data_IF_546699797211
#
_entry.id   IF_546699797211
#
_cell.length_a   1.000
_cell.length_b   1.000
_cell.length_c   1.000
_cell.angle_alpha   90.00
_cell.angle_beta   90.00
_cell.angle_gamma   90.00
#
_symmetry.space_group_name_H-M   'P 1'
#
loop_
_entity.id
_entity.type
_entity.pdbx_description
1 polymer ?
#
# COMPACT_ATOMS: atom_id res chain seq x y z
N UNK A 1 31.69 -42.16 -36.17
CA UNK A 1 30.26 -41.32 -35.20
C UNK A 1 29.95 -41.88 -33.92
N UNK A 2 29.82 -40.36 -33.48
CA UNK A 2 30.54 -40.17 -32.28
C UNK A 2 28.36 -40.96 -31.63
N UNK A 3 28.45 -41.71 -30.47
CA UNK A 3 27.15 -42.15 -30.48
C UNK A 3 26.90 -41.34 -28.96
N UNK A 4 25.76 -40.47 -29.21
CA UNK A 4 25.15 -39.76 -28.17
C UNK A 4 24.53 -40.40 -27.19
N UNK A 5 25.02 -39.63 -25.81
CA UNK A 5 24.15 -40.98 -24.47
C UNK A 5 22.89 -40.61 -24.62
N UNK A 6 22.51 -41.49 -24.27
CA UNK A 6 20.67 -42.02 -24.23
C UNK A 6 19.87 -41.09 -22.61
N UNK A 7 19.26 -39.90 -23.28
CA UNK A 7 19.06 -39.15 -22.44
C UNK A 7 18.78 -39.30 -20.80
N UNK A 8 18.20 -40.77 -20.65
CA UNK A 8 17.57 -41.28 -18.91
C UNK A 8 19.12 -41.36 -18.50
N UNK A 9 20.25 -41.41 -19.05
CA UNK A 9 21.80 -41.77 -18.23
C UNK A 9 22.15 -40.29 -17.80
N UNK A 10 21.27 -39.05 -17.94
CA UNK A 10 21.81 -37.92 -17.46
C UNK A 10 21.46 -37.89 -16.05
N UNK A 11 22.06 -37.54 -15.20
CA UNK A 11 21.85 -37.46 -13.49
C UNK A 11 21.11 -36.10 -13.53
N UNK A 12 20.09 -35.86 -13.80
CA UNK A 12 19.14 -34.24 -13.98
C UNK A 12 19.49 -34.04 -12.17
N UNK A 13 20.38 -33.87 -11.84
CA UNK A 13 19.95 -32.76 -10.31
C UNK A 13 19.20 -32.00 -10.17
N UNK A 14 18.48 -32.44 -9.47
CA UNK A 14 16.68 -32.18 -9.54
C UNK A 14 17.33 -30.96 -8.39
N UNK A 15 17.69 -31.18 -7.22
CA UNK A 15 18.69 -30.07 -6.06
C UNK A 15 19.08 -29.26 -6.75
N UNK A 16 19.60 -29.22 -7.89
CA UNK A 16 20.54 -27.87 -8.37
C UNK A 16 20.30 -27.02 -9.29
N UNK A 17 18.66 -27.52 -9.38
CA UNK A 17 17.38 -26.28 -10.65
C UNK A 17 16.85 -25.74 -9.69
N UNK A 18 16.50 -26.35 -8.03
CA UNK A 18 15.39 -26.02 -6.91
C UNK A 18 16.05 -24.61 -6.46
N UNK A 19 17.64 -24.68 -6.51
CA UNK A 19 18.50 -23.84 -5.31
C UNK A 19 18.80 -22.50 -5.56
N UNK A 20 18.30 -22.33 -6.91
CA UNK A 20 18.54 -21.05 -7.95
C UNK A 20 17.21 -20.25 -7.94
N UNK A 21 16.06 -20.91 -7.27
CA UNK A 21 14.86 -19.98 -7.63
C UNK A 21 14.27 -19.51 -6.51
N UNK A 22 14.86 -20.47 -5.03
CA UNK A 22 14.42 -20.35 -3.63
C UNK A 22 15.47 -19.41 -3.21
N UNK A 23 16.15 -19.14 -3.68
CA UNK A 23 17.28 -17.76 -3.21
C UNK A 23 17.02 -16.52 -3.20
N UNK A 24 16.25 -16.04 -4.64
CA UNK A 24 15.88 -14.89 -5.17
C UNK A 24 14.65 -14.30 -4.63
N UNK A 25 14.08 -15.24 -3.74
CA UNK A 25 12.59 -14.40 -2.93
C UNK A 25 13.29 -14.03 -2.14
N UNK A 26 12.87 -12.37 -2.42
CA UNK A 26 13.15 -11.22 -1.16
C UNK A 26 12.74 -12.24 0.26
N UNK A 27 13.13 -12.48 1.46
CA UNK A 27 12.68 -12.54 2.41
C UNK A 27 12.34 -11.67 3.49
N UNK A 28 11.48 -10.79 3.07
CA UNK A 28 10.59 -10.07 4.00
C UNK A 28 9.94 -9.94 5.12
N UNK A 29 10.95 -9.42 6.02
CA UNK A 29 11.25 -9.95 7.41
C UNK A 29 9.91 -9.89 8.02
N UNK A 30 9.50 -10.52 9.54
CA UNK A 30 7.99 -10.67 9.88
C UNK A 30 7.22 -9.58 9.77
N UNK A 31 6.02 -10.04 9.72
CA UNK A 31 5.21 -8.69 9.77
C UNK A 31 5.19 -7.55 10.79
N UNK A 32 4.59 -6.43 10.57
CA UNK A 32 4.87 -5.50 11.29
C UNK A 32 3.29 -4.42 10.99
N UNK A 33 2.93 -4.46 12.14
CA UNK A 33 1.76 -2.78 12.10
C UNK A 33 2.33 -1.81 12.62
N UNK A 34 2.05 -0.47 11.68
CA UNK A 34 1.97 0.75 11.51
C UNK A 34 0.68 1.54 11.98
N UNK A 35 0.40 1.86 12.95
CA UNK A 35 -0.56 2.92 13.39
C UNK A 35 -0.61 4.36 13.09
N UNK A 36 -1.80 5.45 12.98
CA UNK A 36 -2.08 6.40 13.23
C UNK A 36 -3.54 6.79 13.83
N UNK A 37 -3.36 7.18 14.49
CA UNK A 37 -4.61 7.91 14.63
C UNK A 37 -5.08 9.71 15.36
N UNK A 38 -5.39 10.16 14.87
CA UNK A 38 -5.08 11.99 15.00
C UNK A 38 -6.55 12.59 14.48
N UNK A 39 -7.32 13.73 15.13
CA UNK A 39 -8.07 14.71 14.72
C UNK A 39 -7.00 15.68 14.26
N UNK A 40 -7.18 16.15 12.63
CA UNK A 40 -5.99 17.00 12.30
C UNK A 40 -7.22 18.28 12.09
N UNK A 41 -6.95 19.53 12.50
CA UNK A 41 -7.20 20.55 12.68
C UNK A 41 -6.75 22.03 11.90
N UNK A 42 -5.67 21.54 11.23
CA UNK A 42 -4.84 22.56 10.80
C UNK A 42 -4.58 22.01 9.23
N UNK A 43 -4.64 23.36 8.14
CA UNK A 43 -4.82 22.67 6.99
C UNK A 43 -3.77 22.30 6.04
N UNK A 44 -2.10 21.92 6.42
CA UNK A 44 -0.88 21.99 6.08
C UNK A 44 -1.32 20.22 5.55
N UNK A 45 -0.42 20.00 4.77
CA UNK A 45 -0.06 18.32 4.40
C UNK A 45 0.63 17.95 5.02
N UNK A 46 0.07 16.69 6.07
CA UNK A 46 0.59 16.06 7.27
C UNK A 46 1.31 14.62 6.62
N UNK A 47 2.24 14.12 7.26
CA UNK A 47 2.58 12.76 7.30
C UNK A 47 1.98 12.11 7.87
N UNK A 48 0.65 10.92 8.24
CA UNK A 48 0.64 10.31 9.04
C UNK A 48 1.40 9.08 9.36
N UNK A 49 2.63 8.01 8.38
CA UNK A 49 3.07 7.35 8.90
C UNK A 49 4.21 7.26 7.14
N UNK A 50 5.69 6.85 7.70
CA UNK A 50 6.56 6.87 7.06
C UNK A 50 7.46 5.92 7.54
N UNK A 51 7.57 5.07 6.66
CA UNK A 51 8.61 3.64 6.48
C UNK A 51 9.98 3.43 6.18
N UNK A 52 10.57 3.51 6.54
CA UNK A 52 12.15 3.74 5.90
C UNK A 52 12.43 2.09 5.98
N UNK A 53 13.35 1.54 4.48
CA UNK A 53 14.17 0.33 4.37
C UNK A 53 13.56 -0.24 3.31
N UNK A 54 14.19 -0.70 3.17
CA UNK A 54 13.91 -2.13 1.50
C UNK A 54 12.52 -2.70 2.34
N UNK A 55 11.30 -2.84 2.09
CA UNK A 55 10.27 -3.93 2.56
C UNK A 55 9.07 -3.59 1.43
N UNK A 56 7.94 -4.71 1.56
CA UNK A 56 6.33 -4.84 1.21
C UNK A 56 5.50 -4.27 2.06
N UNK A 57 4.64 -3.71 1.49
CA UNK A 57 3.10 -3.37 2.54
C UNK A 57 2.30 -4.79 1.61
N UNK A 58 1.58 -5.79 3.13
CA UNK A 58 0.96 -6.81 2.63
C UNK A 58 -0.54 -6.01 2.73
N UNK A 59 -0.94 -4.56 3.30
CA UNK A 59 -2.14 -4.21 2.98
C UNK A 59 -2.29 -2.90 4.09
N UNK A 60 -3.52 -2.66 4.17
CA UNK A 60 -3.94 -1.42 5.23
C UNK A 60 -5.20 -0.77 5.05
N UNK A 61 -5.11 -0.14 5.88
CA UNK A 61 -6.92 0.83 5.27
C UNK A 61 -6.99 1.95 5.89
N UNK A 62 -7.21 3.28 5.82
CA UNK A 62 -6.93 4.50 5.98
C UNK A 62 -8.78 4.94 6.23
N UNK A 63 -8.86 5.49 7.00
CA UNK A 63 -10.99 5.56 7.69
C UNK A 63 -10.37 7.23 7.71
N UNK A 64 -11.28 8.19 7.12
CA UNK A 64 -11.29 9.41 7.38
C UNK A 64 -12.93 9.95 7.93
N UNK A 65 -13.24 10.29 9.15
CA UNK A 65 -14.48 10.68 9.52
C UNK A 65 -13.89 12.40 9.90
N UNK A 66 -15.61 13.14 9.02
CA UNK A 66 -15.53 14.68 8.80
C UNK A 66 -16.59 15.40 9.70
N UNK A 67 -16.35 16.36 9.58
CA UNK A 67 -17.83 16.96 10.39
C UNK A 67 -19.09 17.53 9.26
N UNK A 68 -18.50 16.83 8.00
CA UNK A 68 -19.77 17.20 6.80
C UNK A 68 -19.31 16.51 5.78
N UNK A 69 -20.25 16.58 4.51
CA UNK A 69 -19.94 15.43 3.29
C UNK A 69 -18.91 16.64 2.28
N UNK A 70 -18.09 16.55 2.91
CA UNK A 70 -16.90 16.84 1.88
C UNK A 70 -16.07 15.43 1.31
N UNK A 71 -15.94 15.69 0.13
CA UNK A 71 -15.06 14.88 -0.54
C UNK A 71 -14.05 15.62 -0.97
N UNK A 72 -13.50 16.76 -0.54
CA UNK A 72 -12.47 16.98 -1.05
C UNK A 72 -10.57 17.07 -0.12
N UNK A 73 -11.04 15.89 0.80
CA UNK A 73 -9.84 15.13 1.29
C UNK A 73 -8.51 14.51 0.40
N UNK A 74 -7.39 15.09 0.51
CA UNK A 74 -6.74 14.55 -0.42
C UNK A 74 -5.64 13.55 0.91
N UNK A 75 -5.64 12.36 -0.23
CA UNK A 75 -4.91 11.36 0.17
C UNK A 75 -3.90 10.88 -0.62
N UNK A 76 -2.45 11.02 -0.30
CA UNK A 76 -1.47 11.11 -0.88
C UNK A 76 -0.33 9.43 -0.10
N UNK A 77 0.34 8.71 -1.42
CA UNK A 77 1.39 7.83 -1.00
C UNK A 77 2.36 8.31 -1.68
N UNK A 78 3.71 7.83 -1.38
CA UNK A 78 4.85 7.87 -1.85
C UNK A 78 5.89 6.80 -1.74
N UNK A 79 6.44 6.66 -2.91
CA UNK A 79 6.97 5.49 -2.41
C UNK A 79 8.26 5.49 -3.49
N UNK A 80 9.57 5.25 -2.70
CA UNK A 80 11.09 5.45 -2.79
C UNK A 80 10.94 7.15 -3.68
N UNK A 81 10.46 8.28 -3.07
CA UNK A 81 10.35 9.71 -3.57
C UNK A 81 9.84 9.86 -4.85
N UNK A 82 9.00 8.67 -5.21
CA UNK A 82 7.90 8.86 -6.28
C UNK A 82 6.40 8.79 -5.84
N UNK A 83 5.46 9.99 -6.33
CA UNK A 83 4.32 9.82 -6.13
C UNK A 83 3.26 8.77 -6.94
N UNK A 84 2.57 7.52 -6.33
CA UNK A 84 1.84 6.64 -6.80
C UNK A 84 0.77 7.02 -6.55
N UNK A 85 -0.15 7.60 -5.78
CA UNK A 85 -1.33 8.11 -5.29
C UNK A 85 -1.32 9.33 -4.80
N UNK A 86 -2.25 9.73 -5.59
CA UNK A 86 -2.55 11.51 -5.28
C UNK A 86 -4.02 11.93 -4.97
N UNK A 87 -4.90 11.90 -5.07
CA UNK A 87 -6.30 11.62 -5.17
C UNK A 87 -7.26 12.28 -4.23
N UNK A 88 -7.86 12.90 -4.46
CA UNK A 88 -9.44 13.50 -3.08
C UNK A 88 -10.04 12.39 -2.98
N UNK A 89 -10.84 12.00 -2.01
CA UNK A 89 -11.76 11.69 -1.85
C UNK A 89 -12.66 11.32 -3.07
N UNK A 90 -12.84 12.47 -3.96
CA UNK A 90 -13.86 13.01 -4.71
C UNK A 90 -13.66 12.18 -6.01
N UNK A 91 -12.28 12.51 -6.56
CA UNK A 91 -11.40 11.62 -7.29
C UNK A 91 -11.46 10.07 -7.30
N UNK A 92 -11.19 9.97 -6.27
CA UNK A 92 -11.99 7.89 -6.32
C UNK A 92 -12.85 7.47 -6.23
N UNK A 93 -14.25 8.25 -5.89
CA UNK A 93 -15.91 7.66 -6.47
C UNK A 93 -16.21 8.17 -7.60
N UNK A 94 -15.41 9.45 -8.69
CA UNK A 94 -15.37 9.83 -10.22
C UNK A 94 -14.96 8.76 -10.44
N UNK A 95 -13.23 8.62 -10.68
CA UNK A 95 -12.93 7.42 -11.48
C UNK A 95 -13.39 6.14 -10.62
N UNK A 96 -14.55 5.57 -10.04
CA UNK A 96 -14.63 4.40 -9.05
C UNK A 96 -14.11 3.87 -8.95
N UNK A 97 -12.79 4.17 -8.28
CA UNK A 97 -11.80 2.76 -7.96
C UNK A 97 -12.33 2.61 -6.69
N UNK A 98 -12.92 1.44 -6.88
CA UNK A 98 -13.78 0.53 -5.79
C UNK A 98 -13.41 -1.14 -5.78
N UNK A 99 -12.69 -1.58 -6.77
CA UNK A 99 -12.30 -2.89 -6.99
C UNK A 99 -10.95 -3.20 -6.21
N UNK A 100 -10.92 -4.63 -5.79
CA UNK A 100 -9.84 -4.58 -4.94
C UNK A 100 -8.32 -4.64 -5.56
N UNK A 101 -7.58 -3.81 -5.53
CA UNK A 101 -6.06 -4.19 -6.38
C UNK A 101 -6.02 -3.24 -7.66
N UNK A 102 -7.41 -2.51 -7.98
CA UNK A 102 -7.46 -1.78 -9.46
C UNK A 102 -6.61 -1.01 -9.20
N UNK A 103 -5.87 -0.03 -7.99
CA UNK A 103 -5.18 0.87 -7.73
C UNK A 103 -4.23 0.82 -6.49
N UNK A 104 -3.19 1.13 -6.58
CA UNK A 104 -2.12 1.44 -4.87
C UNK A 104 -3.44 1.55 -3.75
N UNK A 105 -4.34 2.73 -3.81
CA UNK A 105 -5.41 2.30 -3.00
C UNK A 105 -6.65 2.32 -3.57
N UNK A 106 -7.49 1.75 -2.78
CA UNK A 106 -8.94 1.64 -3.31
C UNK A 106 -10.17 2.04 -2.76
N UNK A 107 -11.70 2.81 -2.72
CA UNK A 107 -12.41 2.82 -1.60
C UNK A 107 -13.26 1.20 -1.44
N UNK A 108 -12.92 1.38 0.12
CA UNK A 108 -13.73 0.41 0.63
C UNK A 108 -15.10 0.84 1.33
N UNK A 109 -15.54 1.45 1.80
CA UNK A 109 -17.03 2.47 2.29
C UNK A 109 -16.55 4.09 1.94
N UNK A 110 -17.61 4.57 1.52
CA UNK A 110 -18.58 5.84 1.31
C UNK A 110 -19.35 5.34 1.87
N UNK A 111 -19.76 6.71 3.17
CA UNK A 111 -20.62 6.83 3.80
C UNK A 111 -21.41 8.53 4.44
N UNK A 112 -21.44 9.11 3.32
CA UNK A 112 -22.04 10.36 3.63
C UNK A 112 -23.28 10.60 4.48
N UNK A 113 -23.79 10.20 5.21
CA UNK A 113 -24.64 10.41 5.95
C UNK A 113 -24.18 10.29 7.73
N UNK A 114 -22.83 9.59 7.52
CA UNK A 114 -22.22 9.30 9.29
C UNK A 114 -20.91 10.16 8.82
N UNK A 115 -20.69 10.89 7.47
CA UNK A 115 -19.40 11.44 7.17
C UNK A 115 -18.29 10.45 7.23
N UNK A 116 -18.36 9.11 6.99
CA UNK A 116 -17.16 8.08 7.07
C UNK A 116 -16.61 7.70 6.00
N UNK A 117 -15.57 7.39 5.37
CA UNK A 117 -15.05 7.58 3.79
C UNK A 117 -13.78 6.47 4.56
N UNK A 118 -14.00 5.48 3.62
CA UNK A 118 -12.69 4.15 3.88
C UNK A 118 -12.31 3.63 2.50
N UNK A 119 -10.72 4.22 2.67
CA UNK A 119 -9.57 3.37 1.69
C UNK A 119 -8.97 2.03 2.52
N UNK A 120 -8.78 1.23 1.30
CA UNK A 120 -8.27 0.24 1.87
C UNK A 120 -6.61 0.61 0.64
N UNK A 121 -5.60 -0.30 1.39
CA UNK A 121 -4.24 -0.11 0.98
C UNK A 121 -4.43 -1.21 0.01
N UNK A 122 -3.65 -1.36 -1.26
CA UNK A 122 -3.33 -3.12 -1.93
C UNK A 122 -2.65 -3.53 -1.34
N UNK A 123 -2.47 -4.90 -1.45
CA UNK A 123 -1.33 -6.16 -0.89
C UNK A 123 -0.06 -6.35 -1.85
N UNK A 124 1.28 -6.43 -1.70
CA UNK A 124 2.30 -6.11 -2.66
C UNK A 124 2.84 -5.32 -3.16
N UNK A 125 2.50 -4.16 -2.50
CA UNK A 125 3.50 -2.59 -2.82
C UNK A 125 4.40 -3.11 -2.34
N UNK A 126 5.94 -3.38 -3.05
CA UNK A 126 7.04 -2.99 -2.64
C UNK A 126 7.98 -1.60 -2.53
N UNK A 127 9.13 -1.36 -1.49
CA UNK A 127 9.49 -0.31 -1.65
C UNK A 127 11.03 -0.59 -1.23
N UNK A 128 12.11 0.20 -1.78
CA UNK A 128 13.01 0.17 -1.64
C UNK A 128 14.10 0.97 -0.58
N UNK A 129 13.72 2.04 -0.35
CA UNK A 129 13.91 3.48 0.26
C UNK A 129 12.95 4.04 1.77
N UNK A 130 11.82 3.63 1.10
CA UNK A 130 10.77 4.14 1.67
C UNK A 130 9.21 4.33 1.47
N UNK A 131 7.95 4.14 2.25
CA UNK A 131 6.89 4.74 1.60
C UNK A 131 6.26 5.64 2.81
N UNK A 132 5.39 6.61 2.02
CA UNK A 132 5.41 7.42 3.14
C UNK A 132 3.99 7.92 2.99
N UNK A 133 2.61 8.01 3.90
CA UNK A 133 1.33 8.41 3.66
C UNK A 133 0.94 9.58 4.30
N UNK A 134 0.45 10.30 3.26
CA UNK A 134 0.16 11.96 3.60
C UNK A 134 -1.05 12.36 3.22
N UNK A 135 -2.04 12.84 4.24
CA UNK A 135 -2.84 13.76 4.20
C UNK A 135 -2.99 15.29 4.24
N UNK A 136 -4.24 15.44 3.37
CA UNK A 136 -4.21 17.14 4.13
C UNK A 136 -6.03 17.20 4.01
N UNK A 137 -6.39 17.68 5.19
CA UNK A 137 -8.08 17.83 5.00
C UNK A 137 -8.87 18.56 4.19
N UNK A 138 -9.74 18.53 4.37
CA UNK A 138 -10.75 19.66 3.52
C UNK A 138 -10.65 20.88 4.86
N UNK A 139 -9.90 22.16 3.78
CA UNK A 139 -10.45 23.40 4.38
C UNK A 139 -11.70 23.89 5.04
N UNK A 140 -11.20 24.76 6.25
CA UNK A 140 -12.10 24.75 6.92
C UNK A 140 -13.26 23.39 7.80
N UNK A 141 -12.67 22.15 7.53
CA UNK A 141 -13.18 21.39 8.22
C UNK A 141 -12.37 20.22 8.57
N UNK A 142 -12.77 20.38 9.98
CA UNK A 142 -11.86 18.54 11.28
C UNK A 142 -12.27 17.71 10.59
N UNK A 143 -10.80 16.63 10.71
CA UNK A 143 -11.20 15.34 9.96
C UNK A 143 -10.09 14.42 11.04
N UNK A 144 -10.86 13.13 11.38
CA UNK A 144 -9.89 12.49 12.46
C UNK A 144 -9.96 11.21 11.48
N UNK A 145 -8.47 11.05 11.68
CA UNK A 145 -7.76 10.14 10.55
C UNK A 145 -7.21 9.02 10.99
N UNK A 146 -7.79 7.52 11.10
CA UNK A 146 -7.06 6.48 11.36
C UNK A 146 -6.60 6.03 9.79
N UNK A 147 -5.27 5.82 10.18
CA UNK A 147 -4.45 4.73 8.90
C UNK A 147 -4.11 3.12 10.23
N UNK A 148 -3.74 2.33 9.32
CA UNK A 148 -2.95 1.27 10.18
C UNK A 148 -2.62 0.56 8.17
N UNK A 149 -1.50 0.34 8.46
CA UNK A 149 -0.20 -0.73 7.43
C UNK A 149 0.11 -2.07 8.61
N UNK A 150 -0.30 -3.07 7.66
CA UNK A 150 0.27 -3.95 7.71
C UNK A 150 1.91 -4.18 6.38
N UNK A 151 3.08 -4.28 6.91
CA UNK A 151 3.93 -4.17 6.14
C UNK A 151 5.51 -5.03 6.62
N UNK A 152 6.14 -5.62 5.77
CA UNK A 152 7.43 -6.16 6.35
C UNK A 152 8.87 -5.52 5.95
N UNK A 153 9.62 -5.18 6.55
CA UNK A 153 10.99 -4.38 6.35
C UNK A 153 12.09 -5.35 6.43
N UNK A 154 13.25 -5.34 5.35
CA UNK A 154 14.35 -6.42 5.42
C UNK A 154 15.43 -5.42 6.58
#
# INVERSE_FOLDING_TARGET
MAKGFKDWDVPISISSQELDEIISRPKYGSAQLGEYEDTITIDPVISLLSVSGTGMIYGGYLTIFTASSSLTALFKIIIDGTTLFNLTLRDVVDININKENSYVAYSLLIDEAEFEYSLAISRGITFESSIQFLFRRTPGLDSTVRLKIFYAVI
#
